data_IF_672484682971
#
_entry.id   IF_672484682971
#
_cell.length_a   1.000
_cell.length_b   1.000
_cell.length_c   1.000
_cell.angle_alpha   90.00
_cell.angle_beta   90.00
_cell.angle_gamma   90.00
#
_symmetry.space_group_name_H-M   'P 1'
#
loop_
_entity.id
_entity.type
_entity.pdbx_description
1 polymer ?
#
# COMPACT_ATOMS: atom_id res chain seq x y z
N UNK A 1 21.33 17.15 -7.12
CA UNK A 1 21.23 16.39 -6.07
C UNK A 1 21.56 14.66 -5.77
N UNK A 2 22.10 14.98 -4.31
CA UNK A 2 23.28 14.15 -4.00
C UNK A 2 22.72 12.21 -3.93
N UNK A 3 23.71 11.82 -4.47
CA UNK A 3 23.85 10.43 -4.58
C UNK A 3 23.24 9.68 -2.92
N UNK A 4 22.67 10.49 -2.12
CA UNK A 4 22.47 10.13 -1.02
C UNK A 4 20.89 10.24 -0.94
N UNK A 5 20.30 10.49 -1.94
CA UNK A 5 18.66 10.27 -1.99
C UNK A 5 18.41 9.11 -2.73
N UNK A 6 19.40 8.38 -3.90
CA UNK A 6 18.83 7.32 -3.96
C UNK A 6 19.20 6.13 -3.19
N UNK A 7 20.27 6.16 -2.55
CA UNK A 7 20.93 4.94 -1.93
C UNK A 7 19.53 4.76 -0.16
N UNK A 8 19.38 6.01 0.03
CA UNK A 8 18.08 5.95 1.18
C UNK A 8 16.99 5.31 0.56
N UNK A 9 16.56 5.83 -0.59
CA UNK A 9 15.24 5.12 -1.38
C UNK A 9 15.24 3.60 -1.77
N UNK A 10 16.61 3.18 -2.06
CA UNK A 10 16.98 1.24 -2.13
C UNK A 10 16.95 0.98 -0.92
N UNK A 11 17.59 1.83 0.30
CA UNK A 11 17.36 0.89 1.23
C UNK A 11 15.80 0.82 1.82
N UNK A 12 15.27 1.89 1.62
CA UNK A 12 14.16 2.14 2.57
C UNK A 12 13.11 0.66 1.58
N UNK A 13 13.11 1.13 0.78
CA UNK A 13 12.34 -0.37 -0.33
C UNK A 13 12.97 -1.45 0.14
N UNK A 14 14.49 -1.98 0.56
CA UNK A 14 15.19 -2.88 0.86
C UNK A 14 14.77 -3.47 2.35
N UNK A 15 14.31 -2.41 3.20
CA UNK A 15 13.88 -2.37 4.24
C UNK A 15 12.46 -2.14 4.70
N UNK A 16 11.59 -1.93 3.96
CA UNK A 16 10.39 -2.29 3.74
C UNK A 16 9.33 -3.69 3.91
N UNK A 17 9.68 -4.29 4.93
CA UNK A 17 9.43 -5.99 5.11
C UNK A 17 8.07 -6.58 4.95
N UNK A 18 6.90 -5.70 4.60
CA UNK A 18 5.84 -5.76 4.33
C UNK A 18 6.03 -5.95 2.39
N UNK A 19 6.16 -4.95 1.86
CA UNK A 19 6.41 -4.75 0.31
C UNK A 19 7.51 -6.18 0.44
N UNK A 20 8.55 -6.57 1.01
CA UNK A 20 9.29 -7.13 0.35
C UNK A 20 8.49 -8.41 0.60
N UNK A 21 7.49 -8.84 2.05
CA UNK A 21 6.73 -9.98 2.38
C UNK A 21 5.87 -10.58 1.39
N UNK A 22 5.08 -9.16 0.70
CA UNK A 22 3.79 -9.15 -0.41
C UNK A 22 4.78 -9.68 -1.49
N UNK A 23 5.65 -8.95 -2.22
CA UNK A 23 6.69 -9.12 -3.09
C UNK A 23 7.14 -10.66 -3.32
N UNK A 24 7.65 -10.88 -2.14
CA UNK A 24 8.23 -12.19 -1.68
C UNK A 24 6.89 -13.40 -2.01
N UNK A 25 5.87 -12.79 -1.22
CA UNK A 25 5.21 -14.28 -1.87
C UNK A 25 3.90 -14.44 -2.59
N UNK A 26 4.22 -13.03 -3.97
CA UNK A 26 3.69 -12.73 -4.76
C UNK A 26 5.13 -14.07 -5.74
N UNK A 27 6.06 -13.43 -5.59
CA UNK A 27 7.13 -14.40 -6.16
C UNK A 27 7.15 -16.07 -6.11
N UNK A 28 7.04 -16.38 -4.71
CA UNK A 28 6.66 -17.14 -3.96
C UNK A 28 5.70 -18.35 -4.90
N UNK A 29 4.73 -17.42 -4.89
CA UNK A 29 3.35 -18.38 -5.93
C UNK A 29 3.34 -18.60 -7.28
N UNK A 30 4.20 -17.02 -8.06
CA UNK A 30 4.54 -17.63 -8.98
C UNK A 30 5.86 -18.33 -9.36
N UNK A 31 6.72 -18.27 -8.28
CA UNK A 31 7.73 -19.26 -8.48
C UNK A 31 7.39 -21.12 -8.41
N UNK A 32 6.75 -21.27 -7.09
CA UNK A 32 5.90 -22.37 -6.85
C UNK A 32 4.96 -23.08 -8.37
N UNK A 33 4.64 -22.62 -9.30
CA UNK A 33 4.40 -23.26 -10.50
C UNK A 33 6.13 -23.09 -11.63
N UNK A 34 5.43 -23.74 -12.66
CA UNK A 34 6.74 -24.91 -13.27
C UNK A 34 7.82 -24.17 -13.53
N UNK A 35 7.66 -22.69 -12.94
CA UNK A 35 8.52 -22.21 -12.96
C UNK A 35 10.00 -22.09 -11.73
N UNK A 36 9.85 -23.14 -11.05
CA UNK A 36 10.50 -22.78 -9.44
C UNK A 36 11.77 -23.83 -10.07
N UNK A 37 11.68 -25.01 -10.99
CA UNK A 37 12.55 -25.80 -11.35
C UNK A 37 13.20 -25.22 -12.10
N UNK A 38 12.78 -24.16 -13.34
CA UNK A 38 13.75 -23.60 -14.04
C UNK A 38 14.97 -22.26 -13.35
N UNK A 39 13.64 -21.80 -12.34
CA UNK A 39 15.34 -21.02 -11.45
C UNK A 39 15.82 -21.78 -10.66
N UNK A 40 15.94 -22.92 -10.18
CA UNK A 40 16.97 -23.63 -9.73
C UNK A 40 17.79 -24.17 -10.28
N UNK A 41 18.37 -24.54 -11.12
CA UNK A 41 19.04 -24.60 -12.25
C UNK A 41 19.52 -23.65 -13.11
N UNK A 42 19.12 -22.64 -12.97
CA UNK A 42 19.73 -21.03 -13.55
C UNK A 42 21.13 -20.56 -13.28
N UNK A 43 22.53 -20.44 -13.53
CA UNK A 43 23.39 -20.01 -13.74
C UNK A 43 23.53 -18.28 -13.26
N UNK A 44 24.20 -17.69 -12.30
CA UNK A 44 24.23 -16.55 -12.29
C UNK A 44 25.02 -16.01 -13.70
N UNK A 45 25.31 -16.38 -14.68
CA UNK A 45 25.98 -15.80 -16.32
C UNK A 45 24.23 -15.72 -16.91
N UNK A 46 23.23 -16.69 -16.46
CA UNK A 46 21.91 -16.59 -17.15
C UNK A 46 21.57 -15.74 -16.58
N UNK A 47 21.07 -15.32 -15.35
CA UNK A 47 20.27 -14.56 -15.01
C UNK A 47 20.83 -12.82 -15.52
N UNK A 48 22.13 -12.80 -15.32
CA UNK A 48 22.91 -11.53 -16.24
C UNK A 48 22.38 -11.15 -17.04
N UNK A 49 22.32 -12.55 -18.52
CA UNK A 49 21.98 -12.62 -19.63
C UNK A 49 20.20 -11.51 -19.59
N UNK A 50 19.69 -11.80 -18.58
CA UNK A 50 18.38 -11.46 -18.66
C UNK A 50 18.41 -9.86 -18.26
N UNK A 51 18.99 -9.42 -16.88
CA UNK A 51 19.06 -8.03 -16.66
C UNK A 51 19.87 -7.07 -18.37
N UNK A 52 20.73 -7.65 -18.26
CA UNK A 52 21.46 -7.31 -19.68
C UNK A 52 20.85 -6.82 -21.31
N UNK A 53 19.81 -7.99 -21.61
CA UNK A 53 18.92 -7.74 -22.46
C UNK A 53 17.77 -7.09 -22.23
N UNK A 54 17.19 -6.97 -21.20
CA UNK A 54 16.61 -5.85 -20.55
C UNK A 54 16.96 -4.35 -20.35
N UNK A 55 17.96 -4.11 -20.16
CA UNK A 55 18.64 -3.04 -19.43
C UNK A 55 19.30 -2.06 -21.07
N UNK A 56 19.26 -2.51 -22.32
CA UNK A 56 19.43 -2.87 -23.37
C UNK A 56 18.59 -1.54 -23.92
N UNK A 57 17.18 -1.96 -23.37
CA UNK A 57 16.49 -1.12 -24.33
C UNK A 57 16.70 0.40 -24.87
N UNK A 58 16.46 0.89 -25.93
CA UNK A 58 16.67 1.83 -26.56
C UNK A 58 15.94 3.14 -25.42
N UNK A 59 14.70 3.09 -25.00
CA UNK A 59 13.76 3.88 -24.29
C UNK A 59 14.67 4.31 -23.05
N UNK A 60 15.45 3.11 -22.07
CA UNK A 60 15.30 3.37 -20.88
C UNK A 60 17.04 4.07 -21.26
N UNK A 61 17.96 3.92 -21.88
CA UNK A 61 19.17 4.06 -21.90
C UNK A 61 19.14 5.72 -22.73
N UNK A 62 18.19 6.14 -23.00
CA UNK A 62 18.61 7.97 -23.10
C UNK A 62 18.66 8.48 -22.20
N UNK A 63 18.12 8.00 -20.48
CA UNK A 63 18.47 8.65 -19.61
C UNK A 63 19.64 8.69 -18.91
N UNK A 64 20.42 9.77 -19.11
CA UNK A 64 21.66 9.24 -18.21
C UNK A 64 22.55 8.78 -16.57
N UNK A 65 20.53 8.91 -16.32
CA UNK A 65 20.40 8.61 -14.98
C UNK A 65 20.48 6.73 -14.68
N UNK A 66 19.72 6.58 -15.76
CA UNK A 66 18.87 5.22 -15.76
C UNK A 66 20.77 3.89 -16.24
N UNK A 67 21.44 4.04 -15.97
CA UNK A 67 22.46 3.15 -16.44
C UNK A 67 23.37 3.67 -15.54
N UNK A 68 23.61 4.42 -14.45
CA UNK A 68 24.07 4.91 -13.68
C UNK A 68 23.35 3.87 -12.23
N UNK A 69 22.08 4.17 -12.03
CA UNK A 69 21.47 3.23 -11.18
C UNK A 69 21.15 1.71 -11.46
N UNK A 70 20.73 1.37 -12.47
CA UNK A 70 21.13 0.17 -12.70
C UNK A 70 22.73 -0.72 -12.18
N UNK A 71 23.88 0.30 -12.65
CA UNK A 71 25.05 -0.52 -12.29
C UNK A 71 25.03 -0.31 -10.90
N UNK A 72 24.50 0.46 -9.95
CA UNK A 72 24.71 0.41 -8.61
C UNK A 72 23.46 -0.62 -7.84
N UNK A 73 22.25 -0.90 -8.95
CA UNK A 73 21.49 -1.81 -8.02
C UNK A 73 22.19 -3.54 -8.01
N UNK A 74 22.63 -3.59 -9.43
CA UNK A 74 23.31 -4.79 -9.96
C UNK A 74 24.56 -5.04 -9.11
N UNK A 75 25.57 -4.04 -8.44
CA UNK A 75 26.45 -3.89 -7.57
C UNK A 75 26.13 -4.72 -6.26
N UNK A 76 25.10 -3.87 -5.66
CA UNK A 76 24.23 -4.47 -4.51
C UNK A 76 23.77 -5.88 -4.45
N UNK A 77 22.90 -6.20 -5.84
CA UNK A 77 22.78 -7.83 -6.12
C UNK A 77 23.78 -8.77 -5.75
N UNK A 78 25.11 -8.40 -6.89
CA UNK A 78 26.13 -9.23 -6.95
C UNK A 78 26.64 -9.20 -5.55
N UNK A 79 26.53 -8.05 -4.49
CA UNK A 79 27.08 -8.11 -2.89
C UNK A 79 26.07 -9.09 -1.86
N UNK A 80 25.13 -10.06 -2.45
CA UNK A 80 24.14 -10.97 -1.71
C UNK A 80 25.11 -12.45 -1.57
N UNK A 81 25.61 -12.87 -1.09
CA UNK A 81 26.16 -14.05 -0.58
C UNK A 81 25.25 -15.38 -0.81
N UNK A 82 24.61 -15.35 -0.57
CA UNK A 82 23.15 -16.15 -0.83
C UNK A 82 23.09 -16.20 -2.68
N UNK A 83 23.81 -17.35 -3.02
CA UNK A 83 23.53 -17.24 -4.74
C UNK A 83 22.28 -17.56 -5.11
N UNK A 84 21.29 -18.55 -4.30
CA UNK A 84 19.76 -18.56 -4.80
C UNK A 84 19.15 -17.07 -5.12
N UNK A 85 19.39 -16.01 -3.65
CA UNK A 85 19.08 -15.07 -3.74
C UNK A 85 19.25 -14.17 -4.42
N UNK A 86 20.63 -14.07 -4.86
CA UNK A 86 20.94 -13.39 -5.82
C UNK A 86 20.66 -13.78 -7.61
N UNK A 87 20.66 -14.86 -7.95
CA UNK A 87 19.98 -15.01 -8.65
C UNK A 87 18.56 -14.61 -9.24
N UNK A 88 17.90 -14.88 -7.82
CA UNK A 88 16.27 -14.57 -7.76
C UNK A 88 16.21 -12.74 -7.57
N UNK A 89 16.63 -12.22 -7.56
CA UNK A 89 17.50 -10.47 -7.46
C UNK A 89 17.27 -9.92 -8.68
N UNK A 90 18.21 -10.52 -9.65
CA UNK A 90 18.66 -10.48 -10.73
C UNK A 90 17.33 -10.78 -11.92
N UNK A 91 16.76 -11.69 -11.88
CA UNK A 91 15.48 -11.85 -12.71
C UNK A 91 14.26 -11.38 -12.16
N UNK A 92 14.29 -10.82 -10.55
CA UNK A 92 12.78 -10.04 -10.72
C UNK A 92 13.50 -8.14 -11.22
N UNK A 93 14.94 -8.32 -11.04
CA UNK A 93 15.05 -6.81 -11.81
C UNK A 93 15.05 -7.06 -12.94
N UNK A 94 15.49 -7.75 -13.76
CA UNK A 94 14.83 -7.80 -15.44
C UNK A 94 13.13 -7.71 -15.54
N UNK A 95 12.67 -8.42 -14.60
CA UNK A 95 11.24 -8.46 -14.96
C UNK A 95 10.61 -7.34 -14.65
N UNK A 96 10.95 -6.46 -13.73
CA UNK A 96 10.60 -5.13 -13.67
C UNK A 96 10.88 -4.36 -14.38
N UNK A 97 12.18 -4.03 -14.65
CA UNK A 97 12.59 -3.68 -16.37
C UNK A 97 11.56 -3.86 -17.40
N UNK A 98 11.09 -4.60 -17.76
CA UNK A 98 10.20 -5.10 -18.49
C UNK A 98 8.85 -4.69 -18.88
N UNK A 99 8.50 -4.86 -17.20
CA UNK A 99 7.16 -4.02 -16.84
C UNK A 99 6.97 -2.71 -17.09
N UNK A 100 7.98 -1.75 -16.28
CA UNK A 100 8.39 -0.38 -16.84
C UNK A 100 8.19 0.13 -17.86
N UNK A 101 9.36 -0.38 -19.14
CA UNK A 101 9.27 -0.39 -20.38
C UNK A 101 8.18 -0.62 -20.99
N UNK A 102 7.31 -1.79 -21.03
CA UNK A 102 5.78 -1.92 -21.35
C UNK A 102 4.69 -0.97 -21.05
N UNK A 103 4.86 -0.28 -19.86
CA UNK A 103 4.19 0.82 -19.45
C UNK A 103 4.10 1.73 -20.13
N UNK A 104 5.67 2.75 -20.17
CA UNK A 104 5.84 3.74 -20.59
C UNK A 104 5.84 4.00 -21.96
N UNK A 105 5.90 2.51 -22.85
CA UNK A 105 5.19 2.80 -24.17
C UNK A 105 4.01 2.96 -24.60
N UNK A 106 3.40 2.50 -23.56
CA UNK A 106 1.81 2.32 -23.74
C UNK A 106 0.86 3.69 -22.78
N UNK A 107 1.79 4.10 -22.36
CA UNK A 107 1.55 5.60 -21.21
C UNK A 107 1.11 7.07 -22.24
N UNK A 108 -0.02 7.29 -21.82
CA UNK A 108 -0.06 8.59 -22.54
C UNK A 108 0.69 9.74 -21.74
N UNK A 109 0.76 10.54 -22.61
CA UNK A 109 1.25 12.33 -21.94
C UNK A 109 0.65 12.29 -20.70
N UNK A 110 -0.20 12.87 -20.33
CA UNK A 110 -0.92 12.68 -19.03
C UNK A 110 -1.28 12.22 -18.24
N UNK A 111 -0.77 10.64 -18.62
CA UNK A 111 -0.44 9.66 -17.25
C UNK A 111 1.22 10.05 -16.95
N UNK A 112 1.80 10.67 -17.92
CA UNK A 112 3.56 10.63 -17.69
C UNK A 112 3.75 12.03 -16.83
N UNK A 113 3.03 12.80 -17.26
CA UNK A 113 3.02 13.94 -16.48
C UNK A 113 2.59 13.50 -15.02
N UNK A 114 1.55 13.19 -14.73
CA UNK A 114 0.67 12.87 -13.31
C UNK A 114 1.54 12.31 -12.89
N UNK A 115 2.80 10.91 -13.47
CA UNK A 115 3.82 10.51 -12.60
C UNK A 115 4.92 11.13 -12.14
N UNK A 116 5.32 11.82 -13.26
CA UNK A 116 6.13 13.27 -13.12
C UNK A 116 5.60 14.19 -11.59
N UNK A 117 5.14 14.30 -11.26
CA UNK A 117 4.46 15.57 -10.67
C UNK A 117 4.62 15.05 -9.55
N UNK A 118 4.50 13.72 -9.52
CA UNK A 118 5.13 12.83 -7.77
C UNK A 118 6.08 13.31 -7.41
N UNK A 119 6.02 13.67 -6.20
CA UNK A 119 7.26 14.37 -5.41
C UNK A 119 7.97 13.85 -4.56
N UNK A 120 7.63 12.64 -4.12
CA UNK A 120 8.35 11.24 -3.93
C UNK A 120 8.40 10.60 -4.90
N UNK A 121 10.28 10.17 -5.21
CA UNK A 121 10.58 9.25 -6.32
C UNK A 121 10.21 7.57 -6.16
N UNK A 122 9.97 7.30 -4.85
CA UNK A 122 9.27 5.90 -4.43
C UNK A 122 7.62 5.83 -4.73
N UNK A 123 7.36 6.86 -4.81
CA UNK A 123 5.46 6.85 -4.98
C UNK A 123 5.68 6.72 -6.40
N UNK A 124 6.52 7.26 -7.01
CA UNK A 124 6.10 7.49 -8.16
C UNK A 124 7.24 6.22 -8.76
N UNK A 125 7.53 5.22 -8.49
CA UNK A 125 8.26 3.79 -8.89
C UNK A 125 7.12 2.91 -8.40
N UNK A 126 6.07 3.06 -7.43
CA UNK A 126 5.25 2.43 -6.82
C UNK A 126 4.10 2.52 -8.27
N UNK A 127 3.51 3.48 -8.02
CA UNK A 127 2.85 3.66 -9.45
C UNK A 127 3.18 3.70 -10.65
N UNK A 128 4.38 3.56 -11.25
CA UNK A 128 4.51 3.14 -12.68
C UNK A 128 5.01 1.68 -12.55
N UNK A 129 5.04 0.59 -11.45
CA UNK A 129 4.90 -0.54 -11.21
C UNK A 129 3.42 -1.46 -11.19
N UNK A 130 2.97 -0.16 -10.27
CA UNK A 130 1.25 -1.13 -9.91
C UNK A 130 0.84 -0.67 -11.38
N UNK A 131 0.78 0.07 -12.17
CA UNK A 131 0.21 0.73 -13.84
C UNK A 131 0.87 -0.76 -14.84
N UNK A 132 2.35 -0.80 -14.83
CA UNK A 132 2.71 -2.07 -15.74
C UNK A 132 1.68 -2.83 -15.71
N UNK A 133 2.02 -3.43 -14.17
CA UNK A 133 1.45 -5.03 -13.99
C UNK A 133 -0.02 -4.82 -14.49
N UNK A 134 -1.24 -3.74 -14.45
CA UNK A 134 -2.95 -3.45 -14.77
C UNK A 134 -2.71 -4.23 -16.26
N UNK A 135 -1.43 -3.48 -17.06
CA UNK A 135 -1.95 -3.66 -18.45
C UNK A 135 -1.00 -5.01 -18.74
N UNK A 136 -0.55 -5.63 -18.24
CA UNK A 136 0.46 -7.24 -18.83
C UNK A 136 -0.43 -8.13 -19.07
N UNK A 137 -1.04 -8.85 -20.00
CA UNK A 137 -2.08 -9.81 -20.19
C UNK A 137 -1.39 -11.05 -19.94
N UNK A 138 -0.15 -11.35 -18.82
CA UNK A 138 0.24 -12.52 -18.76
C UNK A 138 -0.23 -12.76 -17.28
N UNK A 139 -0.04 -11.49 -16.29
CA UNK A 139 -0.90 -11.47 -15.09
C UNK A 139 -2.53 -11.85 -14.68
N UNK A 140 -2.70 -12.55 -14.50
CA UNK A 140 -3.70 -13.15 -14.48
C UNK A 140 -4.92 -11.92 -13.70
N UNK A 141 -5.95 -11.80 -14.17
CA UNK A 141 -7.27 -10.86 -13.49
C UNK A 141 -7.30 -10.90 -12.43
N UNK A 142 -7.59 -12.04 -11.36
CA UNK A 142 -7.26 -12.11 -9.95
C UNK A 142 -6.18 -11.75 -9.48
N UNK A 143 -5.20 -11.58 -9.72
CA UNK A 143 -3.64 -11.20 -9.17
C UNK A 143 -4.14 -9.06 -9.52
N UNK A 144 -4.19 -9.34 -10.50
CA UNK A 144 -5.30 -7.67 -11.08
C UNK A 144 -5.53 -6.96 -10.15
N UNK A 145 -7.15 -7.92 -9.83
CA UNK A 145 -8.22 -7.28 -8.69
C UNK A 145 -7.37 -7.21 -7.12
N UNK A 146 -6.63 -7.79 -6.95
CA UNK A 146 -6.27 -7.97 -5.30
C UNK A 146 -4.71 -6.38 -5.56
N UNK A 147 -4.22 -6.45 -6.30
CA UNK A 147 -3.18 -5.29 -6.53
C UNK A 147 -4.19 -3.71 -6.70
N UNK A 148 -5.50 -4.05 -7.42
CA UNK A 148 -6.26 -2.52 -7.54
C UNK A 148 -6.74 -2.28 -6.01
N UNK A 149 -7.17 -3.34 -5.50
CA UNK A 149 -8.27 -3.38 -4.17
C UNK A 149 -6.98 -2.65 -3.39
N UNK A 150 -5.44 -3.33 -3.21
CA UNK A 150 -4.83 -2.70 -2.36
C UNK A 150 -4.03 -1.35 -2.36
N UNK A 151 -4.31 -0.86 -3.89
CA UNK A 151 -3.78 0.65 -4.54
C UNK A 151 -4.96 1.32 -3.89
N UNK A 152 -6.10 0.80 -3.76
CA UNK A 152 -7.82 1.77 -3.50
C UNK A 152 -7.96 1.63 -2.04
N UNK A 153 -6.73 0.62 -0.93
CA UNK A 153 -7.47 0.78 0.20
C UNK A 153 -6.17 2.09 0.47
N UNK A 154 -5.03 1.84 0.26
CA UNK A 154 -4.00 3.05 0.77
C UNK A 154 -4.35 4.23 0.02
N UNK A 155 -4.65 4.33 -0.94
CA UNK A 155 -5.36 6.01 -1.10
C UNK A 155 -6.38 6.45 -0.63
N UNK A 156 -6.96 5.47 0.02
CA UNK A 156 -8.36 5.80 0.64
C UNK A 156 -7.77 6.41 2.21
N UNK A 157 -6.85 5.45 2.60
CA UNK A 157 -6.17 5.45 3.69
C UNK A 157 -5.53 6.98 3.74
N UNK A 158 -4.95 7.52 2.39
CA UNK A 158 -4.07 8.62 2.87
C UNK A 158 -4.66 9.87 2.37
N UNK A 159 -5.69 10.02 1.39
CA UNK A 159 -6.92 10.58 1.50
C UNK A 159 -7.56 11.05 2.47
N UNK A 160 -7.81 10.69 3.65
CA UNK A 160 -7.95 10.76 4.92
C UNK A 160 -7.49 11.22 6.09
N UNK A 161 -6.21 11.43 5.74
CA UNK A 161 -5.00 11.66 6.81
C UNK A 161 -3.65 11.05 7.10
N UNK A 162 -3.90 9.81 6.35
CA UNK A 162 -2.86 8.69 6.37
C UNK A 162 -3.26 7.88 8.03
N UNK A 163 -1.65 7.02 7.94
CA UNK A 163 -2.27 6.52 9.99
C UNK A 163 -1.01 6.82 10.60
N UNK A 164 -1.27 6.78 11.72
CA UNK A 164 -0.50 7.44 13.04
C UNK A 164 0.44 5.88 13.44
N UNK A 165 1.53 5.74 13.57
CA UNK A 165 1.97 4.71 14.81
C UNK A 165 1.49 5.13 16.10
N UNK A 166 1.87 4.71 17.46
CA UNK A 166 1.71 4.45 18.41
C UNK A 166 2.50 5.64 18.86
N UNK A 167 3.42 6.20 18.69
CA UNK A 167 4.18 6.99 19.03
C UNK A 167 3.36 8.19 19.01
N UNK A 168 3.24 8.26 17.63
CA UNK A 168 2.29 9.56 17.50
C UNK A 168 0.73 10.25 18.32
N UNK A 169 0.23 8.49 18.47
CA UNK A 169 -0.81 8.93 18.74
C UNK A 169 -0.25 9.09 20.60
N UNK A 170 0.29 8.63 21.21
CA UNK A 170 0.78 9.30 22.47
C UNK A 170 0.68 10.24 22.41
N UNK A 171 2.08 11.05 21.25
CA UNK A 171 2.04 12.69 21.31
C UNK A 171 0.98 13.10 21.27
N UNK A 172 -0.06 13.41 20.15
CA UNK A 172 -1.39 13.57 19.91
C UNK A 172 -2.73 13.40 20.96
N UNK A 173 -2.80 12.14 21.67
CA UNK A 173 -3.81 12.22 23.11
C UNK A 173 -3.25 11.91 24.24
N UNK A 174 -2.01 12.06 24.78
CA UNK A 174 -1.14 12.07 25.81
C UNK A 174 -1.79 10.74 26.62
N UNK A 175 -2.40 10.06 25.45
CA UNK A 175 -2.62 8.38 26.29
C UNK A 175 -1.26 7.57 26.24
N UNK A 176 -1.03 6.58 27.16
CA UNK A 176 0.09 5.56 27.46
C UNK A 176 -0.09 4.77 26.57
N UNK A 177 1.32 3.42 25.65
CA UNK A 177 0.79 2.64 25.03
C UNK A 177 -0.22 1.65 25.42
N UNK A 178 -0.13 1.44 26.97
CA UNK A 178 -1.31 0.41 27.55
C UNK A 178 -2.70 1.07 27.28
N UNK A 179 -3.19 2.02 27.66
CA UNK A 179 -4.53 2.76 26.98
C UNK A 179 -5.00 2.47 25.59
N UNK A 180 -3.66 2.81 24.70
CA UNK A 180 -4.01 2.53 23.14
C UNK A 180 -4.36 0.86 22.79
N UNK A 181 -3.67 0.39 23.54
CA UNK A 181 -3.41 -1.03 23.21
C UNK A 181 -5.47 -1.69 24.02
N UNK A 182 -5.30 -0.92 24.72
CA UNK A 182 -6.43 -1.63 25.99
C UNK A 182 -7.79 -1.16 24.46
N UNK A 183 -7.80 0.31 24.23
CA UNK A 183 -8.95 0.53 23.00
C UNK A 183 -8.96 -0.11 22.16
N UNK A 184 -7.66 -0.71 21.12
CA UNK A 184 -7.94 -1.37 20.03
C UNK A 184 -8.38 -2.69 20.70
N UNK A 185 -7.99 -3.31 21.40
CA UNK A 185 -8.54 -4.39 21.73
C UNK A 185 -9.70 -4.86 22.46
N UNK A 186 -10.73 -3.90 22.29
CA UNK A 186 -11.75 -3.51 23.26
C UNK A 186 -12.89 -2.65 21.95
N UNK A 187 -12.48 -3.17 20.92
CA UNK A 187 -12.74 -2.97 19.69
C UNK A 187 -13.25 -1.09 19.90
N UNK A 188 -12.39 -0.59 20.10
CA UNK A 188 -12.96 1.04 20.60
C UNK A 188 -11.97 2.44 19.82
N UNK A 189 -10.87 1.79 19.12
CA UNK A 189 -9.74 2.16 18.45
C UNK A 189 -9.76 1.48 16.93
N UNK A 190 -9.56 2.47 15.88
CA UNK A 190 -10.05 1.51 14.52
C UNK A 190 -7.92 1.26 14.70
N UNK A 191 -7.57 0.17 14.25
CA UNK A 191 -6.18 -0.35 14.29
C UNK A 191 -6.15 -0.56 12.02
N UNK A 192 -4.91 -0.52 11.51
CA UNK A 192 -5.01 -1.48 10.90
C UNK A 192 -3.50 -1.98 10.37
N UNK A 193 -3.38 -2.63 9.85
CA UNK A 193 -1.17 -3.49 9.41
C UNK A 193 -1.38 -2.35 8.80
N UNK A 194 0.02 -1.96 8.52
CA UNK A 194 0.80 -1.56 7.55
C UNK A 194 2.16 -1.71 7.62
N UNK A 195 2.30 -2.42 7.08
CA UNK A 195 4.25 -2.93 6.65
C UNK A 195 4.23 -3.75 8.05
N UNK A 196 3.18 -4.94 8.46
CA UNK A 196 3.47 -5.77 9.38
C UNK A 196 3.26 -4.51 10.58
N UNK A 197 3.17 -3.60 10.87
CA UNK A 197 2.86 -2.63 12.50
C UNK A 197 1.93 -2.04 11.84
N UNK A 198 1.13 -2.28 13.28
CA UNK A 198 -0.37 -1.87 13.51
C UNK A 198 -0.30 -0.22 13.59
N UNK A 199 -1.06 0.60 12.44
CA UNK A 199 -1.15 1.99 12.73
C UNK A 199 -2.76 2.43 12.86
N UNK A 200 -2.94 3.39 12.99
CA UNK A 200 -4.29 4.09 13.85
C UNK A 200 -4.57 5.28 12.66
N UNK A 201 -5.60 5.17 11.87
CA UNK A 201 -6.16 6.03 11.04
C UNK A 201 -6.32 7.31 11.56
N UNK A 202 -5.40 8.75 11.00
CA UNK A 202 -5.06 9.60 11.19
C UNK A 202 -6.83 10.53 11.70
N UNK A 203 -7.82 10.20 11.17
CA UNK A 203 -9.02 10.75 10.90
C UNK A 203 -9.66 10.61 12.08
N UNK A 204 -9.44 9.62 13.13
CA UNK A 204 -10.06 9.76 14.25
C UNK A 204 -9.57 10.27 14.94
N UNK A 205 -8.91 11.43 14.93
CA UNK A 205 -8.02 11.99 15.89
C UNK A 205 -8.33 13.88 15.22
N UNK A 206 -8.71 14.51 16.03
CA UNK A 206 -8.45 16.03 16.45
C UNK A 206 -7.20 16.17 17.41
N UNK A 207 -7.37 17.68 17.48
CA UNK A 207 -6.33 18.60 17.98
C UNK A 207 -7.07 18.26 19.71
N UNK A 208 -7.47 17.85 19.93
CA UNK A 208 -8.14 17.44 21.45
C UNK A 208 -7.69 16.14 21.40
N UNK A 209 -7.38 15.16 20.92
CA UNK A 209 -6.98 13.96 20.71
C UNK A 209 -7.91 13.09 20.16
N UNK A 210 -8.83 12.10 20.57
CA UNK A 210 -9.61 11.30 19.93
C UNK A 210 -10.78 12.04 20.14
N UNK A 211 -12.35 11.79 18.63
CA UNK A 211 -13.09 12.42 18.29
C UNK A 211 -13.95 11.93 19.18
N UNK A 212 -14.58 12.67 19.83
CA UNK A 212 -15.59 12.44 21.13
C UNK A 212 -16.79 11.83 20.37
N UNK A 213 -17.09 10.87 20.54
CA UNK A 213 -18.48 9.95 20.57
C UNK A 213 -18.18 8.90 19.40
N UNK A 214 -16.93 8.81 19.10
CA UNK A 214 -16.43 7.70 17.76
C UNK A 214 -15.84 6.22 18.52
N UNK A 215 -15.62 6.72 19.94
CA UNK A 215 -15.25 5.18 20.60
C UNK A 215 -16.20 4.71 20.72
N UNK A 216 -17.54 4.77 20.61
CA UNK A 216 -18.83 4.05 20.87
C UNK A 216 -19.42 3.91 19.40
N UNK A 217 -19.25 4.47 18.39
CA UNK A 217 -19.83 4.06 17.38
C UNK A 217 -18.47 2.93 16.43
N UNK A 218 -17.52 3.58 16.60
CA UNK A 218 -16.34 2.12 16.14
C UNK A 218 -16.73 0.72 16.45
N UNK A 219 -16.86 1.00 18.42
CA UNK A 219 -17.38 -0.11 19.00
C UNK A 219 -18.57 -1.08 18.86
N UNK A 220 -19.50 -0.29 18.15
CA UNK A 220 -20.68 -0.72 17.80
C UNK A 220 -20.43 -1.43 16.25
N UNK A 221 -19.70 -0.93 15.39
CA UNK A 221 -19.58 -1.24 14.17
C UNK A 221 -18.33 -2.46 14.04
N UNK A 222 -17.37 -2.55 14.78
CA UNK A 222 -16.69 -3.85 14.80
C UNK A 222 -17.34 -5.07 15.54
N UNK A 223 -18.15 -4.64 16.69
CA UNK A 223 -18.74 -6.03 17.12
C UNK A 223 -20.08 -6.26 15.91
N UNK A 224 -20.37 -5.59 15.12
CA UNK A 224 -21.04 -6.31 13.99
C UNK A 224 -20.32 -6.97 13.08
N UNK A 225 -19.58 -6.26 12.34
CA UNK A 225 -18.57 -6.43 11.22
C UNK A 225 -17.13 -7.40 11.50
N UNK A 226 -16.93 -7.14 12.64
CA UNK A 226 -15.26 -7.45 12.76
C UNK A 226 -14.39 -7.24 11.63
N UNK A 227 -14.79 -6.29 11.06
CA UNK A 227 -13.67 -5.80 9.77
C UNK A 227 -13.29 -4.43 10.01
N UNK A 228 -12.37 -4.17 10.18
CA UNK A 228 -11.83 -2.84 9.77
C UNK A 228 -12.56 -2.16 8.51
N UNK A 229 -12.44 -2.82 7.45
CA UNK A 229 -12.56 -1.91 6.20
C UNK A 229 -13.72 -1.62 5.88
N UNK A 230 -14.65 -2.40 6.75
CA UNK A 230 -15.94 -2.08 6.79
C UNK A 230 -16.39 -1.14 7.50
N UNK A 231 -15.86 -0.98 8.48
CA UNK A 231 -15.93 -0.13 9.26
C UNK A 231 -15.29 1.88 8.90
N UNK A 232 -14.17 1.35 8.30
CA UNK A 232 -13.64 2.69 7.96
C UNK A 232 -14.22 3.39 6.82
N UNK A 233 -15.06 2.09 5.80
CA UNK A 233 -15.70 2.69 4.47
C UNK A 233 -17.10 3.33 4.98
N UNK A 234 -18.06 2.73 6.00
CA UNK A 234 -19.06 3.52 6.31
C UNK A 234 -19.08 4.39 6.99
N UNK A 235 -17.49 4.82 8.22
CA UNK A 235 -16.90 6.30 8.56
C UNK A 235 -16.76 7.10 7.32
N UNK A 236 -16.20 7.05 6.17
CA UNK A 236 -16.28 7.65 5.35
C UNK A 236 -16.93 8.10 4.16
N UNK A 237 -18.18 7.41 3.95
CA UNK A 237 -19.38 7.67 3.04
C UNK A 237 -19.82 8.04 3.36
N UNK A 238 -20.68 9.22 2.19
CA UNK A 238 -21.37 9.85 2.23
C UNK A 238 -22.96 9.01 2.70
N UNK A 239 -23.74 9.62 3.26
CA UNK A 239 -25.42 8.71 3.59
C UNK A 239 -26.25 9.22 3.76
N UNK A 240 -27.31 8.89 2.68
CA UNK A 240 -28.85 9.52 2.79
C UNK A 240 -29.67 9.56 3.87
N UNK A 241 -29.27 8.11 4.81
CA UNK A 241 -30.43 8.16 5.93
C UNK A 241 -29.77 8.39 7.13
N UNK A 242 -28.92 9.42 7.01
CA UNK A 242 -28.63 10.60 8.58
C UNK A 242 -29.51 12.19 8.20
N UNK A 243 -29.79 12.43 9.17
CA UNK A 243 -31.25 13.64 9.41
C UNK A 243 -30.26 14.72 9.00
N UNK A 244 -29.74 15.38 7.43
CA UNK A 244 -29.35 16.44 7.23
C UNK A 244 -30.03 16.74 5.88
N UNK A 245 -29.83 17.82 5.26
CA UNK A 245 -30.78 18.63 4.17
C UNK A 245 -29.88 17.25 2.90
N UNK A 246 -28.75 17.35 3.12
CA UNK A 246 -27.79 16.86 1.95
C UNK A 246 -26.72 15.74 2.54
N UNK A 247 -26.72 14.90 1.90
CA UNK A 247 -25.96 13.63 2.50
C UNK A 247 -24.42 13.71 2.88
N UNK A 248 -24.87 13.44 4.26
CA UNK A 248 -22.97 13.42 5.09
C UNK A 248 -22.79 12.37 4.98
N UNK A 249 -20.86 12.53 5.36
CA UNK A 249 -20.61 10.95 6.05
C UNK A 249 -21.02 10.96 7.20
N UNK A 250 -21.09 9.80 7.97
CA UNK A 250 -20.88 9.55 9.56
C UNK A 250 -20.02 10.18 10.54
N UNK A 251 -18.98 10.09 9.75
CA UNK A 251 -17.73 10.98 10.44
C UNK A 251 -18.16 12.55 10.87
N UNK A 252 -18.74 13.09 9.84
CA UNK A 252 -18.49 14.43 9.37
C UNK A 252 -20.35 14.74 10.48
N UNK A 253 -21.15 13.73 10.74
CA UNK A 253 -22.14 13.82 11.45
C UNK A 253 -21.83 13.79 12.91
N UNK A 254 -20.61 12.95 13.77
CA UNK A 254 -20.45 12.76 14.71
C UNK A 254 -19.56 14.12 15.11
N UNK A 255 -18.52 14.27 14.47
CA UNK A 255 -18.20 15.81 14.56
C UNK A 255 -19.16 16.81 14.61
N UNK A 256 -20.12 17.06 14.13
CA UNK A 256 -21.20 17.99 14.87
C UNK A 256 -21.87 17.40 15.95
N UNK A 257 -21.75 16.72 16.33
CA UNK A 257 -22.14 16.20 18.05
C UNK A 257 -23.48 14.86 17.59
N UNK A 258 -23.66 14.88 16.28
CA UNK A 258 -24.90 13.73 16.02
C UNK A 258 -24.21 12.63 16.14
N UNK A 259 -23.87 12.18 17.34
CA UNK A 259 -23.15 10.13 17.23
C UNK A 259 -24.83 9.84 17.29
N UNK A 260 -25.42 10.23 18.26
CA UNK A 260 -26.88 9.35 18.66
C UNK A 260 -27.61 8.61 16.99
N UNK A 261 -27.64 9.95 15.82
CA UNK A 261 -27.90 9.47 14.61
C UNK A 261 -27.35 8.68 13.96
N UNK A 262 -25.89 8.15 14.21
CA UNK A 262 -25.12 7.41 13.69
C UNK A 262 -25.21 6.04 14.56
N UNK A 263 -25.14 6.00 15.60
CA UNK A 263 -25.58 4.52 16.40
C UNK A 263 -27.16 4.27 15.65
N UNK A 264 -28.12 4.53 16.05
CA UNK A 264 -29.34 4.14 15.24
C UNK A 264 -29.23 4.03 13.90
N UNK A 265 -28.32 4.65 13.30
CA UNK A 265 -28.33 4.20 11.48
C UNK A 265 -27.68 2.57 11.66
N UNK A 266 -26.80 2.75 12.58
CA UNK A 266 -26.03 1.39 12.41
C UNK A 266 -27.16 -0.15 13.43
N UNK A 267 -27.74 0.44 13.84
CA UNK A 267 -28.94 -0.17 14.29
C UNK A 267 -30.23 -0.61 13.31
N UNK A 268 -30.43 0.01 12.81
CA UNK A 268 -31.53 -0.19 11.84
C UNK A 268 -30.85 -0.87 10.70
N UNK A 269 -29.36 -1.08 10.44
CA UNK A 269 -28.68 -1.76 9.45
C UNK A 269 -28.90 -3.24 9.62
N UNK A 270 -28.55 -3.35 10.86
CA UNK A 270 -28.60 -4.86 11.43
C UNK A 270 -29.76 -5.50 11.53
N UNK A 271 -30.74 -4.80 12.06
CA UNK A 271 -32.07 -5.20 11.78
C UNK A 271 -32.42 -6.03 10.25
N UNK A 272 -32.24 -5.49 8.97
CA UNK A 272 -32.44 -5.52 8.08
C UNK A 272 -31.62 -6.98 7.31
N UNK A 273 -30.33 -7.09 7.77
CA UNK A 273 -29.43 -7.65 7.35
C UNK A 273 -29.98 -9.09 7.96
N UNK A 274 -30.83 -9.58 9.17
CA UNK A 274 -30.51 -10.13 10.01
C UNK A 274 -31.76 -11.64 9.66
N UNK A 275 -32.21 -11.34 8.18
CA UNK A 275 -33.41 -12.21 7.45
C UNK A 275 -33.19 -12.74 6.28
#
# INVERSE_FOLDING_TARGET
MSLNCAETVAQKILSDSAFAEDVNKYIKRALSSKSSAKLKSMTDSQAQLIVDKNSENKVLTKNPIYPKLNYELLRQIDAIDNRANRILAKVTMGQMHNQVVNYIKHATPAEIDKISDEKNATDMLINVFCKSIMIDDDVSPYHKSILRGSIKRTGLISEHGGAYDYKEVMQLTGWSKATISTYYNSKRLLGIKIDGKLKYPAFQFNTEGMIKGLKEVIHKLLNQTDDFWSAFTFLINKNDFLPFDKPITPLAAIKKGNTKSVLSLIESRHDQSGH
#
